data_IF_253950266116
#
_entry.id   IF_253950266116
#
_cell.length_a   1.000
_cell.length_b   1.000
_cell.length_c   1.000
_cell.angle_alpha   90.00
_cell.angle_beta   90.00
_cell.angle_gamma   90.00
#
_symmetry.space_group_name_H-M   'P 1'
#
loop_
_entity.id
_entity.type
_entity.pdbx_description
1 polymer ?
#
# COMPACT_ATOMS: atom_id res chain seq x y z
N UNK A 1 -15.73 -30.16 8.31
CA UNK A 1 -15.50 -29.59 9.86
C UNK A 1 -16.72 -30.56 10.04
N UNK A 2 -16.52 -32.12 10.52
CA UNK A 2 -17.18 -33.11 11.25
C UNK A 2 -16.69 -33.45 12.68
N UNK A 3 -16.75 -32.58 13.81
CA UNK A 3 -16.73 -33.18 14.93
C UNK A 3 -17.65 -34.44 14.84
N UNK A 4 -16.95 -34.86 16.32
CA UNK A 4 -17.45 -36.04 16.51
C UNK A 4 -18.88 -36.20 17.53
N UNK A 5 -19.75 -35.20 17.59
CA UNK A 5 -21.08 -34.81 18.16
C UNK A 5 -21.71 -33.99 16.92
N UNK A 6 -21.20 -33.73 15.43
CA UNK A 6 -21.63 -33.48 14.88
C UNK A 6 -22.00 -31.64 15.01
N UNK A 7 -21.11 -31.19 15.60
CA UNK A 7 -21.12 -29.70 15.41
C UNK A 7 -19.25 -29.54 14.89
N UNK A 8 -19.22 -28.36 14.17
CA UNK A 8 -18.31 -27.84 13.46
C UNK A 8 -17.27 -27.54 14.26
N UNK A 9 -16.16 -28.79 14.25
CA UNK A 9 -14.74 -28.24 15.31
C UNK A 9 -13.75 -27.84 13.86
N UNK A 10 -12.72 -27.10 14.19
CA UNK A 10 -11.72 -26.71 13.87
C UNK A 10 -10.38 -26.76 14.24
N UNK A 11 -9.48 -26.87 13.25
CA UNK A 11 -7.96 -27.33 14.45
C UNK A 11 -7.14 -25.92 13.66
N UNK A 12 -6.49 -25.28 14.46
CA UNK A 12 -5.51 -23.85 14.10
C UNK A 12 -4.40 -24.25 13.78
N UNK A 13 -3.25 -23.63 13.28
CA UNK A 13 -1.92 -24.18 13.34
C UNK A 13 -1.44 -22.40 12.64
N UNK A 14 -0.75 -22.45 13.14
CA UNK A 14 0.27 -20.59 12.81
C UNK A 14 0.85 -21.08 11.47
N UNK A 15 1.28 -19.57 10.83
CA UNK A 15 2.02 -19.66 9.58
C UNK A 15 3.16 -20.13 9.50
N UNK A 16 3.50 -20.61 10.65
CA UNK A 16 5.48 -21.01 10.34
C UNK A 16 5.97 -22.32 11.22
N UNK A 17 4.80 -22.93 12.31
CA UNK A 17 4.89 -24.03 12.13
C UNK A 17 4.61 -25.28 11.31
N UNK A 18 4.78 -26.14 12.42
CA UNK A 18 4.97 -27.78 11.34
C UNK A 18 3.65 -28.68 12.11
N UNK A 19 3.34 -28.28 13.46
CA UNK A 19 2.46 -28.89 14.31
C UNK A 19 1.50 -28.26 14.25
N UNK A 20 0.10 -28.54 14.89
CA UNK A 20 -0.98 -28.35 15.09
C UNK A 20 -1.32 -27.90 16.70
N UNK A 21 -2.33 -26.89 16.20
CA UNK A 21 -1.96 -26.19 18.06
C UNK A 21 -3.13 -27.20 18.97
N UNK A 22 -2.13 -27.64 20.00
CA UNK A 22 -3.65 -28.37 21.17
C UNK A 22 -4.99 -28.12 21.16
N UNK A 23 -5.55 -27.09 21.16
CA UNK A 23 -7.39 -26.68 21.13
C UNK A 23 -7.45 -26.53 19.94
N UNK A 24 -8.62 -27.72 20.14
CA UNK A 24 -9.71 -27.72 19.13
C UNK A 24 -10.76 -26.47 19.16
N UNK A 25 -11.09 -25.72 18.27
CA UNK A 25 -11.71 -24.11 18.78
C UNK A 25 -13.48 -24.86 17.87
N UNK A 26 -14.09 -24.09 18.55
CA UNK A 26 -15.53 -24.46 18.40
C UNK A 26 -15.69 -23.36 17.28
N UNK A 27 -17.21 -23.24 16.28
CA UNK A 27 -17.27 -22.16 15.78
C UNK A 27 -17.55 -20.64 15.98
N UNK A 28 -18.14 -21.28 17.66
CA UNK A 28 -18.83 -19.87 18.35
C UNK A 28 -17.32 -19.13 18.75
N UNK A 29 -16.04 -19.96 18.62
CA UNK A 29 -15.31 -19.01 19.06
C UNK A 29 -14.66 -18.06 17.68
N UNK A 30 -14.80 -18.37 16.86
CA UNK A 30 -14.54 -17.73 15.33
C UNK A 30 -15.35 -16.05 15.28
N UNK A 31 -14.57 -15.55 15.39
CA UNK A 31 -14.71 -13.82 15.18
C UNK A 31 -15.33 -13.84 13.40
N UNK A 32 -14.14 -14.19 12.53
CA UNK A 32 -14.66 -14.15 11.07
C UNK A 32 -13.25 -14.42 10.22
N UNK A 33 -13.10 -14.86 9.07
CA UNK A 33 -12.40 -15.05 7.87
C UNK A 33 -11.99 -13.73 7.64
N UNK A 34 -10.62 -13.50 6.94
CA UNK A 34 -9.86 -12.50 6.17
C UNK A 34 -10.18 -13.17 4.93
N UNK A 35 -10.98 -11.57 4.02
CA UNK A 35 -11.02 -11.72 2.35
C UNK A 35 -10.08 -11.17 1.63
N UNK A 36 -9.47 -10.25 2.40
CA UNK A 36 -8.45 -9.67 1.17
C UNK A 36 -6.69 -9.67 2.01
N UNK A 37 -5.90 -10.40 1.36
CA UNK A 37 -4.45 -10.13 1.55
C UNK A 37 -3.76 -9.84 0.20
N UNK A 38 -3.16 -8.36 0.35
CA UNK A 38 -2.18 -7.89 -0.28
C UNK A 38 -0.75 -8.61 -0.53
N UNK A 39 -0.37 -10.02 -1.54
CA UNK A 39 0.61 -10.43 -1.28
C UNK A 39 1.45 -9.67 -2.30
N UNK A 40 2.90 -9.58 -1.26
CA UNK A 40 3.97 -9.03 -1.98
C UNK A 40 4.21 -7.43 -1.96
N UNK A 41 3.02 -6.89 -1.00
CA UNK A 41 3.01 -5.23 -0.91
C UNK A 41 4.42 -4.90 -0.36
N UNK A 42 5.02 -5.99 0.39
CA UNK A 42 5.97 -5.17 1.14
C UNK A 42 6.88 -5.67 0.87
N UNK A 43 7.28 -5.79 -0.91
CA UNK A 43 8.69 -6.02 -1.57
C UNK A 43 8.78 -4.30 -2.32
N UNK A 44 7.47 -4.23 -2.37
CA UNK A 44 6.83 -2.77 -3.00
C UNK A 44 7.36 -1.44 -2.03
N UNK A 45 7.13 -1.58 -1.04
CA UNK A 45 8.01 -0.68 0.41
C UNK A 45 9.50 -0.85 0.42
N UNK A 46 9.73 -2.25 0.27
CA UNK A 46 11.00 -2.32 0.42
C UNK A 46 11.93 -1.76 -0.58
N UNK A 47 11.44 -2.04 -1.92
CA UNK A 47 12.31 -1.28 -3.01
C UNK A 47 11.98 0.26 -2.66
N UNK A 48 10.93 0.78 -2.06
CA UNK A 48 11.05 2.23 -1.96
C UNK A 48 12.12 2.53 -0.87
N UNK A 49 12.65 1.97 -0.25
CA UNK A 49 13.20 2.41 0.90
C UNK A 49 14.83 2.55 0.32
N UNK A 50 14.76 1.84 -0.76
CA UNK A 50 16.73 1.58 -1.39
C UNK A 50 16.63 3.14 -2.13
N UNK A 51 18.03 3.79 -1.89
CA UNK A 51 18.24 5.13 -2.54
C UNK A 51 17.77 5.28 -3.81
N UNK A 52 18.13 4.84 -4.53
CA UNK A 52 17.28 4.34 -6.35
C UNK A 52 16.01 4.23 -6.49
N UNK A 53 15.53 3.32 -5.70
CA UNK A 53 13.89 3.28 -5.49
C UNK A 53 12.98 4.60 -5.13
N UNK A 54 13.94 4.93 -4.21
CA UNK A 54 13.05 6.49 -3.48
C UNK A 54 13.13 7.71 -4.88
N UNK A 55 14.77 7.72 -5.41
CA UNK A 55 14.83 8.32 -5.86
C UNK A 55 13.71 8.59 -7.51
N UNK A 56 13.41 7.15 -7.77
CA UNK A 56 12.80 6.74 -8.83
C UNK A 56 11.04 7.11 -8.75
N UNK A 57 10.29 6.81 -7.33
CA UNK A 57 9.30 6.59 -6.91
C UNK A 57 8.87 7.81 -6.60
N UNK A 58 9.87 8.84 -6.08
CA UNK A 58 9.11 9.55 -5.47
C UNK A 58 10.09 11.30 -5.73
N UNK A 59 11.25 11.26 -5.82
CA UNK A 59 12.24 12.54 -6.43
C UNK A 59 11.69 12.78 -7.67
N UNK A 60 11.78 11.53 -8.81
CA UNK A 60 11.36 12.19 -9.99
C UNK A 60 9.98 12.64 -10.47
N UNK A 61 9.40 11.88 -10.15
CA UNK A 61 7.46 12.37 -10.34
C UNK A 61 7.28 13.60 -9.54
N UNK A 62 7.94 14.16 -8.03
CA UNK A 62 7.66 15.21 -7.46
C UNK A 62 8.62 16.71 -8.69
N UNK A 63 9.64 16.36 -8.96
CA UNK A 63 10.60 16.81 -9.67
C UNK A 63 10.04 17.61 -10.96
N UNK A 64 9.43 16.56 -11.59
CA UNK A 64 8.44 16.46 -13.06
C UNK A 64 7.31 17.61 -12.77
N UNK A 65 6.70 17.52 -11.40
CA UNK A 65 5.32 17.97 -11.00
C UNK A 65 5.86 19.64 -10.32
N UNK A 66 7.06 19.61 -10.22
CA UNK A 66 7.60 21.31 -9.66
C UNK A 66 7.63 21.72 -10.73
N UNK A 67 8.30 21.41 -11.83
CA UNK A 67 8.97 21.76 -13.08
C UNK A 67 8.29 22.22 -13.84
N UNK A 68 7.14 21.28 -14.28
CA UNK A 68 5.26 21.81 -14.68
C UNK A 68 5.19 23.24 -14.04
N UNK A 69 4.98 23.51 -13.04
CA UNK A 69 4.16 24.20 -12.04
C UNK A 69 4.88 25.50 -12.25
N UNK A 70 6.50 25.18 -11.87
CA UNK A 70 7.41 26.47 -12.18
C UNK A 70 7.65 27.58 -13.91
N UNK A 71 7.08 25.94 -14.75
CA UNK A 71 6.87 27.11 -16.30
C UNK A 71 5.86 27.57 -16.22
N UNK A 72 4.35 26.64 -16.03
CA UNK A 72 3.49 27.44 -15.39
C UNK A 72 3.13 28.85 -15.56
N UNK A 73 3.85 29.24 -13.64
CA UNK A 73 3.96 30.73 -12.97
C UNK A 73 4.88 31.48 -13.68
N UNK A 74 6.21 30.93 -14.68
CA UNK A 74 6.92 32.03 -15.03
C UNK A 74 6.37 32.43 -16.51
N UNK A 75 5.50 31.27 -17.31
CA UNK A 75 4.88 31.88 -18.66
C UNK A 75 3.63 32.69 -18.20
N UNK A 76 3.32 33.13 -17.33
CA UNK A 76 1.88 33.78 -16.55
C UNK A 76 2.24 34.89 -16.07
N UNK A 77 3.78 35.24 -15.42
CA UNK A 77 4.52 36.26 -14.67
C UNK A 77 5.06 37.35 -16.12
N UNK A 78 5.41 36.36 -17.34
CA UNK A 78 6.20 37.08 -18.31
C UNK A 78 4.96 37.67 -19.26
N UNK A 79 3.69 36.93 -19.54
CA UNK A 79 2.38 37.58 -20.13
C UNK A 79 1.83 38.46 -19.34
N UNK A 80 1.70 38.69 -18.07
CA UNK A 80 1.65 39.91 -17.05
C UNK A 80 2.30 41.06 -17.16
N UNK A 81 3.65 40.98 -17.42
CA UNK A 81 4.66 42.08 -17.79
C UNK A 81 4.59 42.38 -18.99
N UNK A 82 4.68 41.76 -20.12
CA UNK A 82 4.27 42.02 -21.28
C UNK A 82 3.28 42.82 -21.93
N UNK A 83 2.08 42.93 -20.73
CA UNK A 83 0.80 43.66 -21.16
C UNK A 83 0.62 45.41 -20.85
N UNK A 84 1.90 45.23 -19.66
CA UNK A 84 1.72 46.10 -18.64
C UNK A 84 2.70 47.41 -19.33
N UNK A 85 3.14 47.11 -20.92
CA UNK A 85 4.28 48.23 -21.41
C UNK A 85 3.35 48.77 -22.56
N UNK A 86 1.77 47.99 -22.71
CA UNK A 86 1.02 48.47 -23.98
C UNK A 86 -0.07 49.68 -23.56
N UNK A 87 0.06 50.28 -22.38
CA UNK A 87 -0.92 51.34 -22.43
C UNK A 87 0.16 52.58 -22.18
#
# INVERSE_FOLDING_TARGET
PSGENGEPEYVTKGDANEDFDPPKISDKDIIGKVRLTIPYLGYLAFAAKKPWGFILLVIVPATIFIYEELKAVLKELRKRMGKHSQC
#
